data_IF_559606078613
#
_entry.id   IF_559606078613
#
_cell.length_a   1.000
_cell.length_b   1.000
_cell.length_c   1.000
_cell.angle_alpha   90.00
_cell.angle_beta   90.00
_cell.angle_gamma   90.00
#
_symmetry.space_group_name_H-M   'P 1'
#
loop_
_entity.id
_entity.type
_entity.pdbx_description
1 polymer ?
#
# COMPACT_ATOMS: atom_id res chain seq x y z
N UNK A 1 -23.03 0.80 29.32
CA UNK A 1 -22.77 -0.10 28.10
C UNK A 1 -24.62 -0.36 27.47
N UNK A 2 -24.26 0.23 26.22
CA UNK A 2 -25.61 0.06 25.18
C UNK A 2 -25.41 -1.18 24.68
N UNK A 3 -25.95 -1.93 24.70
CA UNK A 3 -26.24 -3.15 23.87
C UNK A 3 -27.18 -3.04 22.54
N UNK A 4 -26.41 -3.87 21.71
CA UNK A 4 -26.86 -3.76 20.63
C UNK A 4 -28.54 -4.21 20.31
N UNK A 5 -29.22 -3.94 19.18
CA UNK A 5 -30.34 -4.17 19.24
C UNK A 5 -30.70 -6.06 19.49
N UNK A 6 -29.56 -6.60 18.59
CA UNK A 6 -29.47 -8.47 18.83
C UNK A 6 -29.18 -8.69 19.73
N UNK A 7 -27.94 -8.14 20.45
CA UNK A 7 -27.79 -8.55 21.84
C UNK A 7 -28.95 -8.39 22.90
N UNK A 8 -29.47 -7.10 23.28
CA UNK A 8 -30.61 -7.27 24.05
C UNK A 8 -31.80 -8.52 23.35
N UNK A 9 -32.10 -8.67 22.14
CA UNK A 9 -33.00 -10.18 21.71
C UNK A 9 -32.39 -11.32 22.22
N UNK A 10 -31.16 -11.20 22.18
CA UNK A 10 -30.26 -12.47 22.48
C UNK A 10 -30.58 -12.45 24.17
N UNK A 11 -30.27 -11.47 24.89
CA UNK A 11 -30.09 -11.98 26.12
C UNK A 11 -32.00 -11.69 26.56
N UNK A 12 -32.46 -11.16 26.02
CA UNK A 12 -33.99 -11.39 26.40
C UNK A 12 -34.54 -12.73 26.19
N UNK A 13 -34.68 -13.68 24.91
CA UNK A 13 -34.33 -14.80 24.50
C UNK A 13 -34.09 -15.66 25.80
N UNK A 14 -32.65 -15.60 25.90
CA UNK A 14 -31.81 -15.93 26.72
C UNK A 14 -32.70 -16.21 28.26
N UNK A 15 -32.79 -14.95 28.53
CA UNK A 15 -33.36 -14.96 30.10
C UNK A 15 -34.72 -15.69 29.85
N UNK A 16 -35.39 -15.09 28.85
CA UNK A 16 -37.40 -16.16 28.88
C UNK A 16 -36.82 -17.19 28.69
N UNK A 17 -35.95 -17.95 27.99
CA UNK A 17 -35.77 -19.56 27.84
C UNK A 17 -34.62 -19.96 29.34
N UNK A 18 -33.91 -19.34 30.06
CA UNK A 18 -33.48 -19.50 31.14
C UNK A 18 -35.06 -19.35 32.25
N UNK A 19 -35.65 -18.63 32.30
CA UNK A 19 -37.03 -18.53 32.89
C UNK A 19 -38.13 -19.72 32.87
N UNK A 20 -38.05 -19.86 31.75
CA UNK A 20 -39.00 -21.25 30.91
C UNK A 20 -38.44 -22.72 31.18
N UNK A 21 -36.90 -23.00 31.65
CA UNK A 21 -36.34 -23.83 31.56
C UNK A 21 -36.37 -24.27 33.10
N UNK A 22 -36.36 -23.25 33.66
CA UNK A 22 -36.67 -23.21 35.42
C UNK A 22 -38.37 -23.26 35.80
N UNK A 23 -38.94 -22.91 35.11
CA UNK A 23 -40.21 -22.94 34.82
C UNK A 23 -40.41 -24.63 34.85
N UNK A 24 -39.70 -24.98 33.82
CA UNK A 24 -40.16 -26.64 33.23
C UNK A 24 -39.43 -27.54 34.16
N UNK A 25 -38.32 -27.17 34.59
CA UNK A 25 -38.00 -28.06 36.23
C UNK A 25 -39.03 -28.11 37.15
N UNK A 26 -39.24 -26.95 37.66
CA UNK A 26 -40.17 -26.41 38.73
C UNK A 26 -41.82 -26.74 38.40
N UNK A 27 -41.87 -27.04 36.77
CA UNK A 27 -43.69 -27.29 37.12
C UNK A 27 -43.58 -28.64 36.90
N UNK A 28 -42.64 -29.60 36.01
CA UNK A 28 -42.47 -31.03 35.48
C UNK A 28 -42.30 -31.86 36.63
N UNK A 29 -41.39 -31.32 37.64
CA UNK A 29 -41.21 -31.95 38.62
C UNK A 29 -42.43 -31.80 40.06
N UNK A 30 -43.21 -31.13 40.02
CA UNK A 30 -44.52 -31.00 40.92
C UNK A 30 -45.51 -32.28 40.46
N UNK A 31 -45.10 -33.07 39.50
CA UNK A 31 -45.92 -34.44 38.86
C UNK A 31 -44.65 -35.72 39.50
N UNK A 32 -45.26 -36.07 40.48
CA UNK A 32 -44.47 -37.74 41.27
C UNK A 32 -44.01 -37.75 40.87
N UNK A 33 -42.49 -38.30 41.42
CA UNK A 33 -41.70 -39.43 41.71
C UNK A 33 -40.42 -38.83 40.90
N UNK A 34 -39.53 -37.92 41.84
CA UNK A 34 -38.55 -37.03 41.33
C UNK A 34 -37.24 -37.39 42.45
N UNK A 35 -36.15 -38.46 42.49
CA UNK A 35 -35.47 -38.87 43.45
C UNK A 35 -34.26 -37.31 43.50
N UNK A 36 -33.31 -37.85 44.47
CA UNK A 36 -31.94 -36.52 44.67
C UNK A 36 -31.09 -36.23 43.42
N UNK A 37 -31.28 -37.51 42.83
CA UNK A 37 -30.11 -37.80 41.37
C UNK A 37 -30.89 -36.67 40.49
N UNK A 38 -31.83 -37.09 40.11
CA UNK A 38 -32.64 -35.77 38.99
C UNK A 38 -32.69 -34.62 39.80
N UNK A 39 -32.69 -33.90 40.55
CA UNK A 39 -32.15 -32.59 40.91
C UNK A 39 -30.62 -31.85 41.03
N UNK A 40 -29.89 -32.86 41.33
CA UNK A 40 -28.63 -32.44 40.96
C UNK A 40 -28.20 -32.52 39.33
N UNK A 41 -28.71 -33.55 38.70
CA UNK A 41 -28.19 -33.40 37.00
C UNK A 41 -29.29 -32.44 36.47
N UNK A 42 -30.49 -31.42 37.17
CA UNK A 42 -31.16 -30.75 36.72
C UNK A 42 -30.46 -29.56 37.07
N UNK A 43 -29.91 -29.32 37.77
CA UNK A 43 -28.94 -28.22 38.47
C UNK A 43 -27.74 -27.93 37.61
N UNK A 44 -27.07 -29.04 37.49
CA UNK A 44 -25.88 -29.40 36.57
C UNK A 44 -26.21 -28.72 34.86
N UNK A 45 -27.54 -29.48 34.74
CA UNK A 45 -27.66 -29.11 33.28
C UNK A 45 -27.83 -27.41 33.18
N UNK A 46 -28.28 -26.74 34.23
CA UNK A 46 -28.93 -25.18 34.35
C UNK A 46 -27.64 -24.96 35.00
N UNK A 47 -26.40 -24.34 35.27
CA UNK A 47 -24.97 -24.62 35.82
C UNK A 47 -24.37 -23.99 33.74
N UNK A 48 -24.47 -25.54 33.21
CA UNK A 48 -23.94 -26.01 31.90
C UNK A 48 -24.72 -24.86 31.16
N UNK A 49 -25.83 -24.64 31.14
CA UNK A 49 -26.14 -24.03 30.24
C UNK A 49 -25.74 -22.52 30.56
N UNK A 50 -26.25 -22.26 31.68
CA UNK A 50 -25.62 -20.85 32.31
C UNK A 50 -24.04 -20.71 31.66
N UNK A 51 -23.08 -21.43 31.61
CA UNK A 51 -21.80 -21.41 31.41
C UNK A 51 -21.48 -21.22 29.74
N UNK A 52 -22.77 -21.93 28.59
CA UNK A 52 -22.52 -22.14 27.56
C UNK A 52 -22.80 -20.83 27.01
N UNK A 53 -23.99 -19.93 27.80
CA UNK A 53 -24.03 -18.44 27.40
C UNK A 53 -22.67 -17.38 27.67
N UNK A 54 -22.26 -17.43 29.39
CA UNK A 54 -21.20 -16.94 29.32
C UNK A 54 -20.27 -16.77 28.70
N UNK A 55 -19.88 -17.70 28.33
CA UNK A 55 -18.53 -18.43 27.19
C UNK A 55 -19.04 -17.88 25.51
N UNK A 56 -20.46 -18.05 25.52
CA UNK A 56 -20.84 -16.89 23.87
C UNK A 56 -21.00 -15.80 23.94
N UNK A 57 -21.32 -15.20 25.10
CA UNK A 57 -21.01 -13.42 25.20
C UNK A 57 -19.41 -12.98 25.50
N UNK A 58 -18.37 -14.00 26.30
CA UNK A 58 -17.59 -13.62 26.37
C UNK A 58 -16.65 -13.94 24.78
N UNK A 59 -16.85 -14.99 23.95
CA UNK A 59 -16.33 -15.13 22.97
C UNK A 59 -16.34 -13.72 21.73
N UNK A 60 -18.14 -13.43 21.75
CA UNK A 60 -19.09 -12.51 21.02
C UNK A 60 -18.06 -11.27 21.40
N UNK A 61 -17.36 -10.74 22.79
CA UNK A 61 -17.29 -9.54 23.02
C UNK A 61 -15.51 -9.32 22.76
N UNK A 62 -14.84 -10.87 22.78
CA UNK A 62 -13.48 -10.97 22.34
C UNK A 62 -13.35 -11.20 20.64
N UNK A 63 -13.77 -11.53 19.78
CA UNK A 63 -13.89 -11.48 18.68
C UNK A 63 -13.90 -10.36 17.96
N UNK A 64 -14.53 -9.41 18.25
CA UNK A 64 -14.39 -7.98 17.70
C UNK A 64 -12.95 -7.02 18.28
N UNK A 65 -12.33 -7.48 19.45
CA UNK A 65 -11.58 -7.04 19.70
C UNK A 65 -10.03 -6.99 19.39
N UNK A 66 -10.27 -8.76 19.01
CA UNK A 66 -9.27 -9.25 17.88
C UNK A 66 -8.58 -8.83 16.93
N UNK A 67 -9.57 -8.63 15.97
CA UNK A 67 -9.97 -8.70 14.80
C UNK A 67 -9.24 -6.42 14.84
N UNK A 68 -10.17 -6.10 15.38
CA UNK A 68 -9.33 -4.69 15.03
C UNK A 68 -8.14 -4.85 15.73
N UNK A 69 -7.67 -5.31 17.00
CA UNK A 69 -6.30 -5.67 17.35
C UNK A 69 -5.37 -5.94 15.60
N UNK A 70 -5.64 -6.75 15.48
CA UNK A 70 -4.73 -7.31 14.12
C UNK A 70 -5.13 -6.22 12.77
N UNK A 71 -6.07 -5.45 12.94
CA UNK A 71 -6.36 -4.82 12.06
C UNK A 71 -5.30 -3.05 12.11
N UNK A 72 -5.20 -3.17 13.87
CA UNK A 72 -4.46 -1.75 14.06
C UNK A 72 -3.28 -2.30 13.78
N UNK A 73 -2.61 -3.71 13.80
CA UNK A 73 -1.29 -4.14 13.34
C UNK A 73 -0.71 -3.65 12.23
N UNK A 74 -1.87 -3.89 11.12
CA UNK A 74 -1.80 -3.84 9.73
C UNK A 74 -1.82 -2.41 9.46
N UNK A 75 -2.28 -1.52 10.18
CA UNK A 75 -2.26 -0.34 9.81
C UNK A 75 -1.48 0.34 10.18
N UNK A 76 -0.63 -0.04 11.52
CA UNK A 76 0.67 0.35 11.94
C UNK A 76 2.22 -0.23 11.04
N UNK A 77 1.84 -1.28 10.50
CA UNK A 77 3.15 -1.24 9.37
C UNK A 77 2.82 -0.80 8.12
N UNK A 78 1.40 -0.50 7.34
CA UNK A 78 1.41 0.06 6.51
C UNK A 78 1.99 1.76 6.88
N UNK A 79 1.76 2.13 7.66
CA UNK A 79 2.58 3.45 8.48
C UNK A 79 4.26 3.66 8.31
N UNK A 80 4.56 2.81 8.93
CA UNK A 80 5.62 2.77 9.35
C UNK A 80 6.38 2.37 8.22
N UNK A 81 6.33 1.25 7.23
CA UNK A 81 6.90 0.20 6.74
C UNK A 81 6.70 1.30 5.15
N UNK A 82 5.44 1.37 4.56
CA UNK A 82 5.31 1.96 3.44
C UNK A 82 5.28 3.43 3.48
N UNK A 83 4.40 3.78 3.94
CA UNK A 83 3.82 5.69 3.54
C UNK A 83 4.56 5.96 4.04
N UNK A 84 6.01 5.79 5.00
CA UNK A 84 7.01 7.01 5.42
C UNK A 84 8.13 6.61 4.09
N UNK A 85 8.26 5.94 3.35
CA UNK A 85 8.81 5.85 1.71
C UNK A 85 8.56 6.58 0.47
N UNK A 86 6.98 6.73 0.88
CA UNK A 86 6.13 7.77 -0.09
C UNK A 86 6.55 9.56 0.18
N UNK A 87 7.59 9.52 1.30
CA UNK A 87 7.95 11.52 1.46
C UNK A 87 8.93 11.54 0.88
N UNK A 88 9.92 12.49 1.81
CA UNK A 88 11.66 12.45 1.38
C UNK A 88 12.25 11.12 1.66
N UNK A 89 11.84 9.71 1.58
CA UNK A 89 12.63 8.94 1.57
C UNK A 89 12.35 8.11 0.42
N UNK A 90 11.64 8.74 -0.59
CA UNK A 90 11.43 8.24 -2.13
C UNK A 90 12.42 8.60 -2.78
N UNK A 91 13.60 7.44 -3.71
CA UNK A 91 14.40 7.74 -4.11
C UNK A 91 14.19 8.16 -5.82
N UNK A 92 13.14 8.08 -6.10
CA UNK A 92 12.87 7.86 -7.64
C UNK A 92 13.05 8.95 -8.38
N UNK A 93 12.66 10.19 -7.88
CA UNK A 93 13.31 11.55 -8.54
C UNK A 93 14.56 11.60 -8.64
N UNK A 94 15.30 11.31 -7.20
CA UNK A 94 16.80 11.87 -7.72
C UNK A 94 17.44 11.10 -8.41
N UNK A 95 17.14 9.26 -8.61
CA UNK A 95 17.99 8.48 -9.26
C UNK A 95 17.48 8.72 -10.84
N UNK A 96 16.36 9.17 -11.39
CA UNK A 96 15.65 9.64 -12.49
C UNK A 96 16.52 10.89 -13.00
N UNK A 97 17.16 12.37 -12.18
CA UNK A 97 18.42 13.06 -12.56
C UNK A 97 19.25 12.19 -12.96
N UNK A 98 19.79 11.08 -12.01
CA UNK A 98 21.10 10.60 -12.18
C UNK A 98 20.97 9.91 -14.01
N UNK A 99 20.37 9.36 -13.79
CA UNK A 99 20.20 8.87 -15.72
C UNK A 99 20.04 10.19 -16.27
N UNK A 100 19.34 11.44 -15.91
CA UNK A 100 19.36 12.12 -16.84
C UNK A 100 20.94 13.02 -16.99
N UNK A 101 21.39 13.11 -16.11
CA UNK A 101 23.13 13.23 -16.30
C UNK A 101 23.68 12.67 -16.77
N UNK A 102 23.91 11.62 -16.45
CA UNK A 102 25.08 10.60 -17.30
C UNK A 102 24.78 10.18 -18.69
N UNK A 103 23.13 10.42 -19.24
CA UNK A 103 23.10 10.62 -20.53
C UNK A 103 23.55 11.88 -21.14
N UNK A 104 23.38 13.01 -20.53
CA UNK A 104 24.50 14.24 -21.26
C UNK A 104 25.54 14.11 -21.45
N UNK A 105 26.25 13.17 -20.01
CA UNK A 105 27.95 12.95 -20.30
C UNK A 105 28.31 12.30 -21.12
N UNK A 106 27.80 10.74 -21.63
CA UNK A 106 27.70 10.29 -22.99
C UNK A 106 27.47 10.99 -24.04
N UNK A 107 26.63 12.02 -24.37
CA UNK A 107 25.73 12.98 -25.11
C UNK A 107 27.17 13.62 -25.81
N UNK A 108 28.23 14.30 -24.45
CA UNK A 108 28.78 14.96 -24.78
C UNK A 108 30.33 14.31 -25.01
N UNK A 109 30.43 13.12 -24.35
CA UNK A 109 31.95 12.74 -24.16
C UNK A 109 31.86 11.68 -26.00
N UNK A 110 31.10 11.78 -26.84
CA UNK A 110 30.66 11.07 -28.47
C UNK A 110 31.37 9.68 -28.26
N UNK A 111 31.87 9.50 -27.83
CA UNK A 111 32.65 7.90 -27.79
C UNK A 111 33.27 7.38 -26.51
N UNK A 112 32.84 7.76 -25.71
CA UNK A 112 33.23 7.51 -24.42
C UNK A 112 32.79 6.13 -23.94
N UNK A 113 33.21 5.18 -23.34
CA UNK A 113 32.73 3.72 -23.19
C UNK A 113 32.15 3.92 -21.86
N UNK A 114 33.22 4.48 -21.21
CA UNK A 114 33.28 4.62 -19.91
C UNK A 114 31.92 5.71 -19.49
N UNK A 115 31.54 6.69 -20.09
CA UNK A 115 29.95 6.95 -19.69
C UNK A 115 29.03 5.77 -20.33
N UNK A 116 29.07 5.52 -21.19
CA UNK A 116 27.93 4.39 -21.66
C UNK A 116 27.73 3.44 -20.76
N UNK A 117 28.48 3.31 -19.94
CA UNK A 117 28.45 1.61 -19.31
C UNK A 117 27.82 2.43 -17.65
N UNK A 118 28.65 3.50 -17.27
CA UNK A 118 27.83 4.16 -16.57
C UNK A 118 26.53 4.90 -16.70
N UNK A 119 26.06 5.06 -17.95
CA UNK A 119 24.45 5.14 -18.02
C UNK A 119 23.53 3.75 -17.91
N UNK A 120 24.47 3.07 -18.59
CA UNK A 120 23.75 1.59 -18.29
C UNK A 120 23.87 1.23 -16.87
N UNK A 121 24.44 1.26 -16.04
CA UNK A 121 24.52 1.12 -15.13
C UNK A 121 23.36 1.63 -13.93
N UNK A 122 23.56 3.25 -14.22
CA UNK A 122 22.42 3.90 -13.53
C UNK A 122 20.65 3.21 -14.41
N UNK A 123 20.51 3.28 -15.12
CA UNK A 123 19.15 2.75 -16.09
C UNK A 123 18.76 1.24 -15.55
N UNK A 124 20.22 0.76 -14.81
CA UNK A 124 19.68 -0.58 -14.28
C UNK A 124 18.93 -0.35 -12.84
N UNK A 125 20.23 0.49 -11.99
CA UNK A 125 19.49 0.70 -11.11
C UNK A 125 18.30 1.73 -11.00
N UNK A 126 17.78 2.32 -11.74
CA UNK A 126 16.55 2.90 -11.86
C UNK A 126 15.37 2.12 -12.05
N UNK A 127 15.23 1.30 -12.92
CA UNK A 127 14.77 -0.01 -13.29
C UNK A 127 14.48 -0.98 -11.94
N UNK A 128 15.33 -1.32 -11.32
CA UNK A 128 15.59 -2.05 -9.79
C UNK A 128 14.57 -1.12 -9.41
N UNK A 129 14.55 -0.08 -8.74
CA UNK A 129 14.01 1.37 -7.87
C UNK A 129 12.21 1.19 -8.44
N UNK A 130 12.50 0.87 -9.76
CA UNK A 130 10.79 1.43 -10.44
C UNK A 130 9.79 0.01 -10.36
N UNK A 131 10.72 -1.48 -9.97
CA UNK A 131 10.01 -2.59 -9.81
C UNK A 131 9.74 -2.66 -8.17
N UNK A 132 10.99 -2.12 -7.16
CA UNK A 132 10.71 -1.90 -5.95
C UNK A 132 9.19 -0.57 -5.40
N UNK A 133 9.33 0.26 -6.19
CA UNK A 133 8.46 0.93 -5.87
C UNK A 133 6.82 0.68 -6.41
N UNK A 134 6.60 -0.08 -7.84
CA UNK A 134 5.46 -1.10 -8.03
C UNK A 134 5.22 -2.11 -6.87
N UNK A 135 6.22 -2.71 -6.53
CA UNK A 135 5.90 -3.34 -5.57
C UNK A 135 5.16 -3.02 -4.25
N UNK A 136 5.83 -2.01 -4.02
CA UNK A 136 5.07 -1.51 -2.38
C UNK A 136 4.01 -0.71 -3.05
N UNK A 137 3.24 -0.50 -4.19
CA UNK A 137 1.95 -0.43 -4.27
C UNK A 137 1.09 -1.25 -4.22
N UNK A 138 1.26 -2.51 -4.55
CA UNK A 138 1.04 -3.58 -4.30
C UNK A 138 0.52 -4.41 -3.01
N UNK A 139 1.83 -3.60 -2.05
CA UNK A 139 1.52 -4.05 -0.69
C UNK A 139 0.52 -3.24 -0.15
N UNK A 140 0.63 -1.77 -0.55
CA UNK A 140 -0.11 -1.43 0.12
C UNK A 140 -1.30 -1.34 -0.13
N UNK A 141 -1.89 -1.37 -1.14
CA UNK A 141 -3.54 -2.29 -2.18
C UNK A 141 -3.51 -3.48 -0.81
N UNK A 142 -2.75 -4.29 -0.54
CA UNK A 142 -3.23 -5.10 0.00
C UNK A 142 -3.53 -5.17 1.23
N UNK A 143 -2.69 -4.54 1.59
CA UNK A 143 -2.76 -3.68 3.19
C UNK A 143 -4.07 -3.01 3.53
N UNK A 144 -4.55 -2.02 2.84
CA UNK A 144 -5.52 -1.20 2.81
C UNK A 144 -6.64 -2.41 3.27
N UNK A 145 -6.74 -3.30 1.74
CA UNK A 145 -7.55 -4.30 1.81
C UNK A 145 -7.95 -5.06 2.85
N UNK A 146 -7.28 -5.91 3.20
CA UNK A 146 -6.92 -6.46 4.73
C UNK A 146 -7.64 -5.21 6.07
N UNK A 147 -7.07 -4.40 6.17
CA UNK A 147 -8.11 -3.17 6.67
C UNK A 147 -8.97 -3.22 6.96
N UNK A 148 -9.68 -3.33 5.40
CA UNK A 148 -11.23 -3.14 5.71
C UNK A 148 -11.75 -4.02 6.27
N UNK A 149 -11.17 -5.59 5.95
CA UNK A 149 -11.82 -6.72 6.22
C UNK A 149 -11.61 -6.72 7.47
N UNK A 150 -10.94 -5.98 8.73
CA UNK A 150 -10.68 -6.01 9.95
C UNK A 150 -11.38 -4.44 10.73
N UNK A 151 -12.35 -3.89 9.43
CA UNK A 151 -13.12 -3.03 10.00
C UNK A 151 -12.74 -1.97 10.48
N UNK A 152 -10.97 -1.63 9.95
CA UNK A 152 -10.70 -0.15 9.54
C UNK A 152 -10.29 0.45 8.55
N UNK A 153 -10.93 1.48 8.91
CA UNK A 153 -10.86 2.69 7.73
C UNK A 153 -10.21 4.09 7.88
N UNK A 154 -9.97 4.51 6.52
CA UNK A 154 -9.48 6.19 6.96
C UNK A 154 -9.98 6.75 7.69
N UNK A 155 -9.74 7.73 8.30
CA UNK A 155 -10.64 9.03 8.76
C UNK A 155 -10.82 9.69 7.81
N UNK A 156 -12.33 10.39 7.93
CA UNK A 156 -13.12 11.04 6.85
C UNK A 156 -11.91 12.26 6.86
N UNK A 157 -11.32 13.12 7.81
CA UNK A 157 -10.53 14.09 7.19
C UNK A 157 -9.04 14.02 6.70
N UNK A 158 -9.09 12.60 6.18
CA UNK A 158 -7.06 11.93 6.24
C UNK A 158 -7.13 11.55 4.79
N UNK A 159 -8.56 11.12 4.18
CA UNK A 159 -9.20 10.40 3.30
C UNK A 159 -8.39 10.87 1.80
N UNK A 160 -9.20 12.47 1.84
CA UNK A 160 -8.37 13.13 0.52
C UNK A 160 -7.29 12.88 0.22
N UNK A 161 -6.37 13.57 1.51
CA UNK A 161 -4.95 13.60 1.68
C UNK A 161 -4.30 12.13 0.99
N UNK A 162 -4.68 10.83 1.63
CA UNK A 162 -4.29 9.06 1.16
C UNK A 162 -4.31 9.55 -0.23
N UNK A 163 -6.08 9.59 -0.64
CA UNK A 163 -5.65 9.10 -2.37
C UNK A 163 -5.30 10.12 -3.03
N UNK A 164 -4.74 11.37 -2.51
CA UNK A 164 -3.99 12.09 -3.71
C UNK A 164 -2.31 11.46 -3.55
N UNK A 165 -2.31 10.86 -1.98
CA UNK A 165 -0.78 10.19 -2.15
C UNK A 165 -0.40 8.75 -3.08
N UNK A 166 -1.73 8.40 -3.21
CA UNK A 166 -1.68 7.13 -3.55
C UNK A 166 -1.69 7.30 -5.15
N UNK A 167 -2.59 7.95 -5.39
CA UNK A 167 -2.96 8.88 -6.48
C UNK A 167 -1.43 8.87 -7.49
N UNK A 168 -0.70 9.72 -6.77
CA UNK A 168 0.43 10.71 -6.86
C UNK A 168 1.76 9.56 -7.35
N UNK A 169 1.64 8.40 -6.54
CA UNK A 169 2.40 7.15 -6.38
C UNK A 169 2.46 6.29 -7.40
N UNK A 170 1.32 6.17 -7.86
CA UNK A 170 1.07 5.60 -8.91
C UNK A 170 1.43 6.58 -10.75
N UNK A 171 0.74 7.61 -10.76
CA UNK A 171 1.98 8.70 -11.81
C UNK A 171 2.85 8.58 -11.92
N UNK A 172 3.87 8.77 -10.53
CA UNK A 172 5.38 8.75 -10.39
C UNK A 172 6.01 7.60 -10.90
N UNK A 173 5.21 6.14 -10.86
CA UNK A 173 5.49 5.08 -11.52
C UNK A 173 5.41 5.36 -13.00
N UNK A 174 4.24 5.85 -13.12
CA UNK A 174 4.09 5.62 -14.78
C UNK A 174 4.71 6.84 -15.77
N UNK A 175 5.50 7.35 -14.81
CA UNK A 175 6.46 8.60 -15.37
C UNK A 175 7.71 7.50 -15.63
N UNK A 176 8.10 7.30 -14.73
CA UNK A 176 9.28 6.21 -14.33
C UNK A 176 9.43 5.28 -15.57
N UNK A 177 8.69 4.67 -15.98
CA UNK A 177 8.81 3.93 -17.00
C UNK A 177 8.36 4.23 -18.37
N UNK A 178 8.02 5.39 -18.22
CA UNK A 178 7.76 6.58 -19.34
C UNK A 178 9.82 6.94 -19.37
N UNK A 179 9.91 7.22 -18.61
CA UNK A 179 11.76 7.88 -18.67
C UNK A 179 12.09 6.90 -19.26
N UNK A 180 12.29 5.37 -18.38
CA UNK A 180 12.99 4.03 -19.33
C UNK A 180 13.02 3.75 -20.67
N UNK A 181 11.51 3.79 -20.85
CA UNK A 181 11.83 3.38 -22.43
C UNK A 181 12.03 4.64 -23.51
N UNK A 182 12.02 5.68 -22.82
CA UNK A 182 12.75 7.14 -23.87
C UNK A 182 14.04 6.63 -23.79
N UNK A 183 14.84 6.36 -22.71
CA UNK A 183 16.17 6.32 -22.49
C UNK A 183 16.44 4.85 -23.16
N UNK A 184 15.99 4.03 -23.28
CA UNK A 184 16.01 2.71 -23.75
C UNK A 184 16.16 2.74 -25.16
N UNK A 185 14.97 3.65 -25.84
CA UNK A 185 15.26 3.84 -26.83
C UNK A 185 16.40 4.77 -28.22
N UNK A 186 16.41 5.89 -27.08
CA UNK A 186 17.26 6.92 -27.59
C UNK A 186 18.86 6.29 -27.01
N UNK A 187 19.22 5.07 -26.16
CA UNK A 187 20.80 4.33 -26.13
C UNK A 187 20.52 3.46 -27.53
N UNK A 188 19.58 3.21 -28.04
CA UNK A 188 19.46 1.80 -29.17
C UNK A 188 19.93 2.13 -30.48
N UNK A 189 18.99 3.56 -30.88
CA UNK A 189 19.43 4.53 -31.80
C UNK A 189 20.80 4.47 -32.15
N UNK A 190 21.32 5.59 -30.27
CA UNK A 190 22.84 6.21 -30.59
C UNK A 190 23.67 5.20 -30.95
N UNK A 191 23.64 4.15 -29.94
CA UNK A 191 24.77 2.53 -30.69
C UNK A 191 24.70 2.19 -31.98
N UNK A 192 23.57 2.14 -32.35
CA UNK A 192 23.43 2.24 -33.78
C UNK A 192 24.24 3.04 -35.23
N UNK A 193 24.03 4.41 -34.90
CA UNK A 193 24.44 5.43 -35.22
C UNK A 193 26.55 5.37 -34.88
N UNK A 194 26.63 5.42 -33.39
CA UNK A 194 27.73 4.71 -33.32
C UNK A 194 28.47 3.42 -34.18
N UNK A 195 27.96 2.59 -33.98
CA UNK A 195 28.83 1.44 -34.54
C UNK A 195 28.46 1.33 -36.31
N UNK A 196 27.85 2.43 -36.96
CA UNK A 196 27.64 2.51 -38.41
C UNK A 196 30.01 2.79 -38.68
N UNK A 197 30.36 1.98 -39.69
CA UNK A 197 31.63 2.49 -40.38
C UNK A 197 30.78 3.15 -41.87
N UNK A 198 31.92 4.54 -41.34
CA UNK A 198 32.06 5.37 -42.64
C UNK A 198 33.08 5.51 -43.31
N UNK A 199 33.42 5.00 -44.57
CA UNK A 199 34.82 5.07 -45.35
C UNK A 199 35.77 6.60 -45.01
N UNK A 200 36.75 6.75 -45.11
CA UNK A 200 37.78 7.70 -44.46
C UNK A 200 37.41 8.50 -45.52
N UNK A 201 37.03 8.15 -47.16
CA UNK A 201 37.14 9.12 -48.33
C UNK A 201 35.29 9.89 -48.23
N UNK A 202 34.76 9.88 -47.45
CA UNK A 202 33.59 10.36 -47.56
C UNK A 202 33.17 10.99 -46.50
N UNK A 203 33.79 12.11 -46.89
CA UNK A 203 33.63 13.21 -45.92
C UNK A 203 32.25 13.91 -45.37
N UNK A 204 31.13 14.32 -46.30
CA UNK A 204 29.94 14.70 -46.79
C UNK A 204 28.77 13.37 -45.71
N UNK A 205 29.11 12.02 -45.60
CA UNK A 205 28.77 11.21 -45.25
C UNK A 205 28.99 11.13 -43.50
N UNK A 206 30.72 11.72 -42.88
CA UNK A 206 30.94 11.87 -42.08
C UNK A 206 30.30 12.80 -41.41
N UNK A 207 30.00 14.56 -41.38
CA UNK A 207 29.59 15.00 -41.51
C UNK A 207 27.78 15.31 -40.79
N UNK A 208 27.57 14.80 -41.79
CA UNK A 208 25.65 14.56 -41.64
C UNK A 208 25.51 13.27 -40.48
N UNK A 209 26.72 12.15 -40.22
CA UNK A 209 26.25 11.27 -39.08
C UNK A 209 26.59 12.35 -37.71
N UNK A 210 27.63 13.35 -38.10
CA UNK A 210 28.19 14.18 -36.59
C UNK A 210 27.26 15.22 -36.33
N UNK A 211 25.87 15.95 -37.06
CA UNK A 211 24.55 16.29 -37.06
C UNK A 211 23.93 15.52 -36.58
N UNK A 212 23.76 14.32 -37.00
CA UNK A 212 22.22 13.45 -36.47
C UNK A 212 22.77 13.31 -35.26
N UNK A 213 23.82 12.46 -34.62
CA UNK A 213 24.22 12.01 -33.14
C UNK A 213 24.38 13.51 -32.21
N UNK A 214 24.46 14.21 -32.68
CA UNK A 214 24.44 16.46 -32.13
C UNK A 214 23.03 16.10 -32.03
N UNK A 215 22.28 16.15 -32.67
CA UNK A 215 20.17 16.53 -32.59
C UNK A 215 20.00 14.93 -32.16
N UNK A 216 20.72 13.90 -32.18
CA UNK A 216 19.62 12.79 -31.37
C UNK A 216 19.94 13.17 -29.87
N UNK A 217 21.03 13.23 -29.40
CA UNK A 217 21.82 13.65 -28.18
C UNK A 217 21.21 14.72 -27.40
N UNK A 218 20.67 15.59 -28.00
CA UNK A 218 19.77 16.92 -27.68
C UNK A 218 18.35 16.75 -27.56
N UNK A 219 17.96 16.27 -27.85
CA UNK A 219 16.46 15.51 -28.41
C UNK A 219 16.17 14.56 -27.30
N UNK A 220 17.73 13.52 -26.72
CA UNK A 220 17.31 12.66 -25.46
C UNK A 220 17.35 13.82 -24.82
N UNK A 221 18.63 14.31 -24.32
CA UNK A 221 18.31 15.24 -22.98
C UNK A 221 17.65 16.15 -22.95
N UNK A 222 16.85 16.60 -23.84
CA UNK A 222 15.79 17.61 -23.42
C UNK A 222 14.55 16.54 -22.99
N UNK A 223 14.40 15.58 -23.96
CA UNK A 223 12.82 14.62 -23.28
C UNK A 223 13.37 13.99 -21.91
N UNK A 224 14.24 13.40 -21.65
CA UNK A 224 14.90 13.47 -20.28
C UNK A 224 14.54 14.58 -19.45
N UNK A 225 15.09 15.33 -19.84
CA UNK A 225 15.07 16.41 -18.14
C UNK A 225 13.08 16.91 -18.37
N UNK A 226 12.51 16.97 -19.78
CA UNK A 226 11.17 17.18 -19.34
C UNK A 226 10.56 16.22 -18.33
N UNK A 227 10.89 14.53 -18.51
CA UNK A 227 10.12 13.53 -17.68
C UNK A 227 10.72 13.59 -16.32
N UNK A 228 12.07 13.93 -15.89
CA UNK A 228 12.93 13.77 -14.70
C UNK A 228 11.78 15.48 -14.11
N UNK A 229 11.65 16.80 -14.55
CA UNK A 229 10.92 17.35 -14.00
C UNK A 229 9.22 17.03 -13.86
N UNK A 230 8.92 16.22 -14.58
CA UNK A 230 7.51 15.74 -14.17
C UNK A 230 7.48 14.81 -12.94
N UNK A 231 8.34 13.80 -12.94
CA UNK A 231 8.65 13.18 -11.57
C UNK A 231 8.74 14.07 -10.80
N UNK A 232 9.49 14.92 -10.90
CA UNK A 232 9.80 15.89 -9.32
C UNK A 232 8.70 16.36 -9.28
N UNK A 233 7.80 17.01 -10.27
CA UNK A 233 6.59 17.36 -9.60
C UNK A 233 6.17 17.03 -8.94
N UNK A 234 5.60 15.53 -9.33
CA UNK A 234 4.73 14.82 -8.73
C UNK A 234 5.34 14.05 -7.41
N UNK A 235 6.88 13.80 -7.29
CA UNK A 235 7.29 13.62 -6.17
C UNK A 235 6.85 14.74 -5.03
N UNK A 236 6.74 16.22 -5.30
CA UNK A 236 7.01 17.03 -4.18
C UNK A 236 5.11 17.23 -4.11
N UNK A 237 4.40 16.77 -4.91
CA UNK A 237 2.81 16.64 -4.75
C UNK A 237 2.18 15.58 -3.93
N UNK A 238 3.36 13.64 -4.25
CA UNK A 238 3.14 13.35 -3.45
C UNK A 238 3.80 13.20 -1.81
N UNK A 239 4.61 13.86 -1.77
CA UNK A 239 5.52 14.23 -0.52
C UNK A 239 4.45 15.47 -0.12
N UNK A 240 3.84 16.41 0.10
CA UNK A 240 3.18 17.28 0.26
C UNK A 240 2.03 16.61 0.85
N UNK A 241 1.08 15.49 0.02
CA UNK A 241 -0.22 14.58 0.07
C UNK A 241 0.34 13.72 1.50
N UNK A 242 1.40 13.62 1.65
CA UNK A 242 2.06 12.81 2.79
C UNK A 242 1.95 13.42 3.76
N UNK A 243 2.34 14.34 3.78
CA UNK A 243 2.44 15.55 5.16
C UNK A 243 1.10 15.70 5.68
N UNK A 244 0.42 16.42 4.97
CA UNK A 244 -1.35 16.56 4.88
C UNK A 244 -1.77 15.33 5.43
N UNK A 245 -1.69 14.16 5.02
CA UNK A 245 -1.78 12.98 5.46
C UNK A 245 -1.68 12.75 7.00
N UNK A 246 -0.32 13.22 7.40
CA UNK A 246 0.23 12.58 9.06
C UNK A 246 -0.69 13.98 9.95
N UNK A 247 -0.02 15.47 9.33
CA UNK A 247 -1.01 16.58 9.92
C UNK A 247 -0.16 16.66 10.85
N UNK A 248 1.17 16.51 11.65
CA UNK A 248 1.91 16.52 12.26
C UNK A 248 1.45 15.38 13.94
N UNK A 249 0.44 14.50 13.53
CA UNK A 249 0.16 13.56 14.37
C UNK A 249 0.02 11.84 13.44
N UNK A 250 1.45 11.07 14.32
CA UNK A 250 1.61 9.70 13.60
C UNK A 250 0.29 8.86 14.28
N UNK A 251 -0.08 9.13 14.86
CA UNK A 251 -0.80 8.05 15.81
C UNK A 251 -1.67 7.65 14.96
N UNK A 252 -2.05 6.58 15.22
CA UNK A 252 -3.00 5.45 13.89
C UNK A 252 -4.18 5.69 14.57
N UNK A 253 -4.99 5.84 15.49
CA UNK A 253 -6.14 5.96 16.13
C UNK A 253 -6.87 7.63 15.49
N UNK A 254 -5.54 8.24 15.10
CA UNK A 254 -6.11 9.50 14.19
C UNK A 254 -6.36 9.14 12.85
N UNK A 255 -5.79 8.73 12.37
CA UNK A 255 -5.13 8.22 10.78
C UNK A 255 -6.42 7.43 10.41
N UNK A 256 -6.62 6.58 11.52
CA UNK A 256 -7.68 5.40 11.17
C UNK A 256 -8.48 5.16 12.39
N UNK A 257 -9.90 4.95 11.72
CA UNK A 257 -11.00 4.47 12.67
C UNK A 257 -11.95 3.23 12.28
N UNK A 258 -12.22 2.55 13.70
CA UNK A 258 -12.58 1.46 13.57
C UNK A 258 -14.10 2.05 12.67
N UNK A 259 -14.92 1.81 11.58
CA UNK A 259 -16.35 0.96 10.89
C UNK A 259 -17.09 0.89 12.43
N UNK A 260 -18.33 2.05 13.21
CA UNK A 260 -19.37 1.60 13.65
C UNK A 260 -20.27 1.03 12.13
N UNK A 261 -20.40 -0.42 11.97
CA UNK A 261 -21.71 -0.85 11.44
C UNK A 261 -22.93 -0.90 12.27
#
# INVERSE_FOLDING_TARGET
>A
MKFSRTERVLHAFAVVAFALLILIILFGQTVKDSGPAEWLSALLNLVMAGAAVAAYLTASSWLPQLTTQEGYKEAIGLVNQEFIMLGERNRLSRVAWTVRSTAEDWCAERYGRNAADRLSADIKRFQEILHEERNRKETIALALFRMKTYGLQVSPEKERAMHSMLETHALIIKLGFTLLNISNRFISERKTLISMTVSFGRENEREERRKQLENNGTAMVHALNLKCREIQNAWEQMKNAQATFFGGDHRIGKLFHVSKD
#
